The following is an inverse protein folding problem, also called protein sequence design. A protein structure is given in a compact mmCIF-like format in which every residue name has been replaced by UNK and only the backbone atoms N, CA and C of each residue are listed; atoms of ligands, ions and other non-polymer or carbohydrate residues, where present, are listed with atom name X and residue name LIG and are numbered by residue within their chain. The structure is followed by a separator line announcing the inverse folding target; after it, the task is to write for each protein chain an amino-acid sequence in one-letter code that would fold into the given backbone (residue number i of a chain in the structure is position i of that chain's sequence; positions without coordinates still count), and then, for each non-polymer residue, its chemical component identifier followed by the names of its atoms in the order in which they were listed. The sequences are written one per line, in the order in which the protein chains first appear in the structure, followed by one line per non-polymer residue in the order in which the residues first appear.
data_IF_157179626053
#
_entry.id   IF_157179626053
#
_cell.length_a   1.000
_cell.length_b   1.000
_cell.length_c   1.000
_cell.angle_alpha   90.00
_cell.angle_beta   90.00
_cell.angle_gamma   90.00
#
_symmetry.space_group_name_H-M   'P 1'
#
loop_
_entity.id
_entity.type
_entity.pdbx_description
1 polymer ?
#
# COMPACT_ATOMS: atom_id res chain seq x y z
N UNK A 1 11.60 3.69 -5.57
CA UNK A 1 11.69 3.16 -4.59
C UNK A 1 10.17 2.48 -3.95
N UNK A 2 9.01 2.07 -4.60
CA UNK A 2 7.90 1.88 -3.69
C UNK A 2 7.57 0.15 -3.46
N UNK A 3 6.39 -0.23 -2.71
CA UNK A 3 6.64 -1.31 -2.73
C UNK A 3 5.11 -1.53 -2.85
N UNK A 4 4.15 -2.91 -3.17
CA UNK A 4 2.63 -3.31 -3.62
C UNK A 4 2.27 -3.85 -2.46
N UNK A 5 0.83 -2.52 -2.33
CA UNK A 5 0.27 -3.24 -1.31
C UNK A 5 -1.48 -3.38 -1.69
N UNK A 6 -2.19 -4.13 -0.73
CA UNK A 6 -3.38 -4.37 -1.32
C UNK A 6 -4.01 -3.75 0.20
N UNK A 7 -5.46 -2.93 -0.56
CA UNK A 7 -5.53 -2.49 0.54
C UNK A 7 -6.90 -3.32 1.16
N UNK A 8 -7.42 -3.49 2.37
CA UNK A 8 -7.97 -3.90 3.41
C UNK A 8 -9.15 -3.34 3.90
N UNK A 9 -9.19 -1.90 3.75
CA UNK A 9 -10.21 -0.75 4.14
C UNK A 9 -10.65 -0.23 3.01
N UNK A 10 -11.45 0.00 2.53
CA UNK A 10 -12.02 1.76 2.00
C UNK A 10 -11.13 2.58 2.72
N UNK A 11 -11.18 3.39 1.97
CA UNK A 11 -11.04 4.65 2.40
C UNK A 11 -10.22 5.54 1.48
N UNK A 12 -9.80 7.35 2.33
CA UNK A 12 -9.23 7.91 1.51
C UNK A 12 -7.58 8.17 2.29
N UNK A 13 -6.78 7.44 0.89
CA UNK A 13 -5.33 7.19 0.99
C UNK A 13 -4.47 8.38 0.81
N UNK A 14 -2.75 8.52 1.36
CA UNK A 14 -2.20 9.64 1.02
C UNK A 14 -0.69 9.07 1.09
N UNK A 15 -0.08 8.60 0.42
CA UNK A 15 1.45 8.44 0.27
C UNK A 15 2.58 9.14 0.79
N UNK A 16 1.97 9.84 -0.26
CA UNK A 16 2.63 11.40 0.48
C UNK A 16 2.35 12.50 0.46
N UNK A 17 2.96 13.32 1.68
CA UNK A 17 2.51 15.05 2.15
C UNK A 17 1.81 15.69 0.66
N UNK A 18 2.77 15.39 -0.50
CA UNK A 18 2.00 16.77 -1.81
C UNK A 18 1.18 16.09 -2.82
N UNK A 19 0.61 14.29 -2.64
CA UNK A 19 -0.28 13.47 -3.26
C UNK A 19 -1.55 14.00 -3.46
N UNK A 20 -2.17 13.69 -4.21
CA UNK A 20 -3.90 14.12 -4.23
C UNK A 20 -4.57 12.79 -3.37
N UNK A 21 -5.30 13.43 -2.28
CA UNK A 21 -5.90 12.10 -1.30
C UNK A 21 -6.31 11.43 -2.08
N UNK A 22 -6.74 10.28 -2.17
CA UNK A 22 -7.13 9.10 -3.41
C UNK A 22 -8.25 8.09 -2.74
N UNK A 23 -9.50 8.20 -2.79
CA UNK A 23 -10.13 7.12 -3.00
C UNK A 23 -9.67 5.67 -3.31
N UNK A 24 -9.73 5.33 -2.10
CA UNK A 24 -9.53 3.29 -2.43
C UNK A 24 -10.79 2.55 -1.65
N UNK A 25 -10.76 1.65 -2.29
CA UNK A 25 -11.43 0.51 -2.18
C UNK A 25 -11.07 -1.01 -1.62
N UNK A 26 -11.40 -1.80 -0.53
CA UNK A 26 -11.49 -2.90 -0.54
C UNK A 26 -10.73 -3.72 -1.58
N UNK A 27 -9.18 -4.02 -1.93
CA UNK A 27 -8.52 -5.17 -2.68
C UNK A 27 -7.81 -4.84 -3.81
N UNK A 28 -7.99 -3.05 -3.98
CA UNK A 28 -7.19 -2.22 -4.43
C UNK A 28 -5.57 -2.44 -4.21
N UNK A 29 -5.22 -2.61 -5.57
CA UNK A 29 -3.43 -2.66 -5.56
C UNK A 29 -2.84 -1.39 -5.83
N UNK A 30 -2.03 -0.78 -4.74
CA UNK A 30 -0.93 0.32 -5.17
C UNK A 30 0.48 0.04 -4.55
N UNK A 31 1.20 0.48 -5.58
CA UNK A 31 2.77 1.06 -5.59
C UNK A 31 2.91 2.31 -4.37
N UNK A 32 3.29 2.13 -3.31
CA UNK A 32 3.24 2.91 -2.33
C UNK A 32 4.94 2.85 -1.64
N UNK A 33 5.44 4.33 -0.76
CA UNK A 33 6.43 3.77 -0.10
C UNK A 33 6.33 2.69 0.88
N UNK A 34 7.81 2.70 1.24
CA UNK A 34 7.77 1.65 2.00
C UNK A 34 7.50 2.22 3.51
N UNK A 35 7.64 3.62 4.28
CA UNK A 35 7.20 3.73 5.29
C UNK A 35 5.85 3.84 5.24
N UNK A 36 5.21 4.29 4.01
CA UNK A 36 3.50 4.30 4.34
C UNK A 36 2.99 2.71 4.14
N UNK A 37 3.34 1.96 3.85
CA UNK A 37 3.39 0.53 3.02
C UNK A 37 3.45 -0.13 5.12
N UNK A 38 4.45 0.43 5.84
CA UNK A 38 4.72 -0.57 7.26
C UNK A 38 3.70 0.20 7.90
N UNK A 39 2.69 1.81 7.72
CA UNK A 39 2.10 2.71 8.58
C UNK A 39 0.62 1.91 8.10
N UNK A 40 0.75 1.20 7.30
CA UNK A 40 -1.00 1.10 6.73
C UNK A 40 -0.93 -0.74 7.04
N UNK A 41 -0.18 -1.34 7.40
CA UNK A 41 -0.34 -2.73 7.68
C UNK A 41 -0.54 -2.81 9.03
N UNK A 42 0.37 -2.17 10.09
CA UNK A 42 0.70 -1.76 11.52
C UNK A 42 -1.03 -1.40 11.90
N UNK A 43 -1.82 -0.82 10.96
CA UNK A 43 -2.90 -0.53 11.38
C UNK A 43 -4.23 -1.31 10.78
N UNK A 44 -3.97 -2.30 10.17
CA UNK A 44 -4.58 -3.21 9.81
C UNK A 44 -5.16 -2.60 8.32
N UNK A 45 -5.14 -1.63 7.75
CA UNK A 45 -5.67 -1.07 6.85
C UNK A 45 -4.79 -1.35 5.15
N UNK A 46 -4.10 -2.51 5.57
CA UNK A 46 -3.58 -2.98 4.19
C UNK A 46 -3.01 -3.80 4.41
N UNK A 47 -2.10 -5.22 3.08
CA UNK A 47 -1.50 -6.28 3.11
C UNK A 47 -0.14 -5.95 2.11
N UNK A 48 1.04 -6.42 2.75
CA UNK A 48 1.94 -6.56 1.59
C UNK A 48 1.85 -7.39 0.61
N UNK A 49 1.95 -7.35 -0.67
CA UNK A 49 1.93 -8.60 -1.73
C UNK A 49 3.32 -8.94 -2.03
N UNK A 50 3.35 -9.42 -1.82
CA UNK A 50 4.27 -10.95 -2.00
C UNK A 50 4.49 -11.74 -3.13
N UNK A 51 5.22 -12.13 -3.89
CA UNK A 51 5.20 -13.18 -4.70
C UNK A 51 4.97 -14.35 -4.05
N UNK A 52 5.04 -15.29 -4.83
CA UNK A 52 4.85 -17.02 -4.28
C UNK A 52 5.66 -17.67 -3.69
N UNK A 53 6.82 -16.80 -3.97
CA UNK A 53 8.23 -17.04 -2.94
C UNK A 53 8.18 -16.32 -1.87
N UNK A 54 7.22 -15.76 -1.48
CA UNK A 54 7.32 -14.61 0.22
C UNK A 54 8.34 -13.36 -0.26
N UNK A 55 8.11 -12.97 -1.36
CA UNK A 55 9.60 -12.12 -2.01
C UNK A 55 8.39 -10.70 -1.96
N UNK A 56 9.13 -9.73 -1.54
CA UNK A 56 8.82 -8.02 -1.97
C UNK A 56 8.55 -8.20 -2.85
N UNK A 57 7.43 -7.40 -3.76
CA UNK A 57 7.77 -6.61 -5.04
C UNK A 57 7.97 -5.39 -4.60
N UNK A 58 9.19 -4.73 -5.16
CA UNK A 58 9.55 -3.62 -5.39
C UNK A 58 9.04 -2.67 -6.71
N UNK A 59 8.96 -1.44 -7.04
CA UNK A 59 8.67 -0.77 -8.03
C UNK A 59 9.28 0.36 -8.04
N UNK A 60 9.68 0.11 -9.60
CA UNK A 60 10.75 1.75 -9.82
C UNK A 60 10.17 2.98 -9.60
#
# INVERSE_FOLDING_TARGET
MKVLIKYTQAGKYRDQEWESLTAREVGDIQAVTPPFAAQLIGQNKACLIKTENDEIVFHA
#
